data_IF_433385629511
#
_entry.id   IF_433385629511
#
_cell.length_a   1.000
_cell.length_b   1.000
_cell.length_c   1.000
_cell.angle_alpha   90.00
_cell.angle_beta   90.00
_cell.angle_gamma   90.00
#
_symmetry.space_group_name_H-M   'P 1'
#
loop_
_entity.id
_entity.type
_entity.pdbx_description
1 polymer ?
#
# COMPACT_ATOMS: atom_id res chain seq x y z
N UNK A 1 -44.38 45.26 29.26
CA UNK A 1 -43.03 45.38 29.24
C UNK A 1 -42.61 44.05 28.57
N UNK A 2 -42.22 43.87 27.22
CA UNK A 2 -42.22 42.58 26.89
C UNK A 2 -40.29 42.78 26.17
N UNK A 3 -39.70 41.94 26.55
CA UNK A 3 -38.56 41.23 26.28
C UNK A 3 -38.43 40.42 24.98
N UNK A 4 -37.69 40.54 23.70
CA UNK A 4 -37.49 40.14 22.78
C UNK A 4 -35.95 39.71 23.06
N UNK A 5 -35.80 38.30 23.41
CA UNK A 5 -33.89 37.62 23.12
C UNK A 5 -33.79 37.67 21.70
N UNK A 6 -32.91 38.45 21.40
CA UNK A 6 -32.34 38.16 19.89
C UNK A 6 -31.06 37.24 20.83
N UNK A 7 -30.95 36.17 19.54
CA UNK A 7 -29.96 35.07 19.63
C UNK A 7 -29.71 35.33 18.44
N UNK A 8 -27.91 35.60 18.75
CA UNK A 8 -26.94 36.32 17.75
C UNK A 8 -26.90 35.00 16.65
N UNK A 9 -26.34 35.27 15.17
CA UNK A 9 -26.51 34.00 14.41
C UNK A 9 -24.89 33.28 14.15
N UNK A 10 -24.97 32.05 14.25
CA UNK A 10 -23.72 31.31 14.22
C UNK A 10 -23.24 31.16 13.10
N UNK A 11 -22.16 31.63 12.09
CA UNK A 11 -21.37 31.58 10.56
C UNK A 11 -21.73 30.24 10.39
N UNK A 12 -22.09 29.59 9.61
CA UNK A 12 -22.38 28.48 8.72
C UNK A 12 -21.24 28.48 7.84
N UNK A 13 -19.92 27.68 8.30
CA UNK A 13 -18.74 27.47 7.55
C UNK A 13 -19.41 26.90 6.77
N UNK A 14 -20.12 26.64 5.07
CA UNK A 14 -19.80 26.30 4.44
C UNK A 14 -18.60 25.34 3.68
N UNK A 15 -18.11 24.31 4.42
CA UNK A 15 -16.79 23.53 3.62
C UNK A 15 -17.57 22.91 2.20
N UNK A 16 -17.49 23.54 1.46
CA UNK A 16 -17.94 23.08 0.42
C UNK A 16 -16.82 22.13 -0.05
N UNK A 17 -16.80 20.90 -0.02
CA UNK A 17 -15.89 19.81 0.11
C UNK A 17 -16.86 19.25 -1.85
N UNK A 18 -15.20 19.77 -2.13
CA UNK A 18 -15.24 19.26 -3.77
C UNK A 18 -14.58 18.05 -3.14
N UNK A 19 -15.38 17.07 -3.95
CA UNK A 19 -15.08 15.71 -3.69
C UNK A 19 -14.15 15.47 -5.00
N UNK A 20 -12.57 15.29 -4.00
CA UNK A 20 -11.38 15.06 -5.18
C UNK A 20 -12.35 13.74 -5.90
N UNK A 21 -11.86 13.61 -6.84
CA UNK A 21 -12.49 12.76 -7.25
C UNK A 21 -10.64 12.45 -8.47
N UNK A 22 -10.58 11.16 -7.46
CA UNK A 22 -9.45 10.54 -7.77
C UNK A 22 -9.46 9.90 -9.31
N UNK A 23 -8.83 9.86 -10.32
CA UNK A 23 -8.52 8.89 -11.12
C UNK A 23 -8.74 7.96 -11.35
N UNK A 24 -9.87 7.14 -11.31
CA UNK A 24 -10.19 5.74 -11.01
C UNK A 24 -9.34 4.38 -11.95
N UNK A 25 -8.06 4.56 -11.90
CA UNK A 25 -7.02 3.48 -12.81
C UNK A 25 -7.66 2.39 -12.72
N UNK A 26 -8.08 1.62 -13.90
CA UNK A 26 -8.95 0.53 -14.46
C UNK A 26 -7.41 -0.49 -14.51
N UNK A 27 -6.88 -1.52 -13.15
CA UNK A 27 -5.87 -2.31 -13.04
C UNK A 27 -6.41 -3.61 -13.76
N UNK A 28 -5.95 -4.25 -14.53
CA UNK A 28 -6.37 -5.77 -15.15
C UNK A 28 -6.09 -6.62 -13.95
N UNK A 29 -7.60 -7.34 -13.42
CA UNK A 29 -7.04 -8.41 -12.48
C UNK A 29 -6.48 -9.69 -12.24
N UNK A 30 -5.94 -9.62 -13.39
CA UNK A 30 -4.95 -11.08 -13.82
C UNK A 30 -3.85 -10.04 -15.00
N UNK A 31 -2.58 -10.15 -14.43
CA UNK A 31 -1.67 -9.96 -15.24
C UNK A 31 -1.08 -11.77 -15.62
N UNK A 32 -0.22 -11.30 -17.03
CA UNK A 32 0.30 -12.68 -17.52
C UNK A 32 1.92 -12.25 -16.65
N UNK A 33 2.34 -13.47 -16.03
CA UNK A 33 3.45 -13.71 -15.25
C UNK A 33 4.43 -13.11 -16.27
N UNK A 34 5.22 -11.98 -15.86
CA UNK A 34 6.87 -12.01 -16.80
C UNK A 34 6.97 -13.23 -16.78
N UNK A 35 8.32 -13.44 -17.81
CA UNK A 35 9.11 -14.14 -18.08
C UNK A 35 10.16 -14.24 -16.93
N UNK A 36 10.71 -15.12 -16.50
CA UNK A 36 12.01 -15.04 -15.74
C UNK A 36 12.97 -14.28 -16.48
N UNK A 37 13.64 -13.25 -16.01
CA UNK A 37 14.93 -12.84 -16.82
C UNK A 37 16.09 -12.49 -15.25
N UNK A 38 16.89 -13.16 -15.57
CA UNK A 38 17.93 -13.34 -14.71
C UNK A 38 18.93 -11.24 -14.74
N UNK A 39 18.85 -11.08 -13.51
CA UNK A 39 19.34 -9.52 -13.12
C UNK A 39 20.94 -9.34 -14.10
N UNK A 40 21.15 -8.51 -14.09
CA UNK A 40 22.64 -7.91 -15.38
C UNK A 40 23.74 -7.24 -14.16
N UNK A 41 24.29 -7.86 -14.28
CA UNK A 41 26.26 -7.66 -13.33
C UNK A 41 25.46 -5.87 -13.30
N UNK A 42 25.40 -5.10 -14.14
CA UNK A 42 25.36 -4.03 -14.27
C UNK A 42 24.41 -3.27 -13.28
N UNK A 43 23.12 -4.11 -13.56
CA UNK A 43 22.00 -2.94 -13.06
C UNK A 43 22.54 -3.41 -11.27
N UNK A 44 23.11 -4.75 -11.05
CA UNK A 44 23.73 -4.91 -9.50
C UNK A 44 24.41 -3.74 -9.05
N UNK A 45 25.60 -3.53 -10.26
CA UNK A 45 26.69 -2.21 -9.41
C UNK A 45 26.50 -0.77 -9.31
N UNK A 46 25.32 -1.13 -10.17
CA UNK A 46 24.24 0.69 -10.15
C UNK A 46 23.36 0.33 -8.97
N UNK A 47 22.96 -0.33 -7.95
CA UNK A 47 22.23 -0.63 -6.96
C UNK A 47 23.34 0.10 -5.47
N UNK A 48 24.62 -1.31 -5.67
CA UNK A 48 26.55 -1.01 -5.05
C UNK A 48 26.83 -1.43 -5.76
N UNK A 49 28.36 -0.45 -5.87
CA UNK A 49 29.17 -1.30 -6.46
C UNK A 49 29.68 -2.50 -5.97
N UNK A 50 29.91 -2.73 -4.53
CA UNK A 50 30.40 -4.07 -3.80
C UNK A 50 29.57 -5.28 -4.37
N UNK A 51 28.30 -5.18 -4.74
CA UNK A 51 27.83 -5.95 -5.93
C UNK A 51 28.18 -6.59 -7.07
N UNK A 52 28.93 -5.72 -7.84
CA UNK A 52 29.32 -6.06 -8.87
C UNK A 52 30.02 -7.45 -8.95
N UNK A 53 30.86 -7.58 -7.98
CA UNK A 53 31.42 -9.39 -8.21
C UNK A 53 30.65 -10.25 -7.74
N UNK A 54 29.37 -10.16 -7.19
CA UNK A 54 28.89 -11.10 -6.40
C UNK A 54 27.93 -11.70 -7.33
N UNK A 55 27.94 -12.93 -7.29
CA UNK A 55 27.27 -13.95 -8.20
C UNK A 55 25.66 -13.81 -7.93
N UNK A 56 24.87 -13.79 -8.82
CA UNK A 56 23.34 -13.76 -8.61
C UNK A 56 22.62 -14.63 -7.96
N UNK A 57 23.52 -16.00 -8.00
CA UNK A 57 23.08 -16.96 -7.39
C UNK A 57 23.44 -16.84 -5.74
N UNK A 58 24.49 -16.55 -5.01
CA UNK A 58 24.49 -16.16 -3.91
C UNK A 58 23.45 -15.19 -3.06
N UNK A 59 23.40 -14.02 -3.82
CA UNK A 59 22.24 -13.20 -3.22
C UNK A 59 20.92 -14.04 -3.19
N UNK A 60 20.24 -15.15 -4.20
CA UNK A 60 19.23 -15.96 -4.66
C UNK A 60 19.56 -16.34 -3.69
N UNK A 61 20.34 -17.58 -2.95
CA UNK A 61 20.87 -18.50 -1.78
C UNK A 61 20.49 -17.50 -0.32
N UNK A 62 21.07 -16.23 -0.49
CA UNK A 62 21.13 -15.67 0.95
C UNK A 62 19.38 -15.20 0.99
N UNK A 63 18.96 -14.57 0.34
CA UNK A 63 17.36 -14.32 0.33
C UNK A 63 16.69 -15.36 0.49
N UNK A 64 16.58 -16.25 0.26
CA UNK A 64 15.89 -17.69 0.35
C UNK A 64 16.01 -18.16 1.89
N UNK A 65 16.97 -18.29 1.97
CA UNK A 65 17.74 -18.16 3.81
C UNK A 65 16.64 -17.68 4.82
N UNK A 66 16.54 -16.06 4.23
CA UNK A 66 16.21 -15.16 5.09
C UNK A 66 14.64 -14.91 4.24
N UNK A 67 13.62 -15.73 3.83
CA UNK A 67 12.59 -15.76 3.70
C UNK A 67 11.27 -15.61 4.19
N UNK A 68 11.75 -16.60 5.49
CA UNK A 68 10.70 -16.60 6.27
C UNK A 68 11.31 -15.44 7.55
N UNK A 69 12.49 -15.20 7.95
CA UNK A 69 12.54 -14.07 8.87
C UNK A 69 12.05 -12.74 8.33
N UNK A 70 12.09 -12.73 7.03
CA UNK A 70 11.17 -11.24 5.83
C UNK A 70 9.61 -11.65 6.34
N UNK A 71 8.97 -12.35 5.79
CA UNK A 71 7.91 -12.81 6.36
C UNK A 71 7.36 -12.74 7.71
N UNK A 72 8.03 -13.11 8.19
CA UNK A 72 7.09 -13.08 9.85
C UNK A 72 7.18 -11.43 9.96
N UNK A 73 8.74 -10.77 9.87
CA UNK A 73 8.63 -9.49 10.14
C UNK A 73 7.63 -8.63 9.88
N UNK A 74 6.76 -8.80 8.55
CA UNK A 74 6.11 -8.11 7.43
C UNK A 74 4.46 -8.79 8.15
N UNK A 75 4.12 -9.99 8.68
CA UNK A 75 3.21 -10.62 9.44
C UNK A 75 2.90 -9.63 11.13
N UNK A 76 4.24 -8.99 11.61
CA UNK A 76 3.98 -8.40 12.56
C UNK A 76 4.05 -7.28 12.57
N UNK A 77 3.85 -6.43 11.30
CA UNK A 77 3.27 -5.39 11.22
C UNK A 77 1.75 -4.69 11.36
N UNK A 78 1.38 -3.44 12.46
CA UNK A 78 0.09 -3.46 12.78
C UNK A 78 -0.67 -2.46 11.55
N UNK A 79 -0.76 -2.95 10.72
CA UNK A 79 -1.26 -1.82 9.04
C UNK A 79 -2.73 -1.97 9.37
N UNK A 80 -3.36 -1.07 8.82
CA UNK A 80 -4.60 -0.89 8.73
C UNK A 80 -5.27 -1.83 7.39
N UNK A 81 -6.09 -3.11 7.22
CA UNK A 81 -6.17 -4.01 6.46
C UNK A 81 -7.21 -3.87 5.33
N UNK A 82 -7.44 -2.58 5.64
CA UNK A 82 -8.51 -1.86 4.81
C UNK A 82 -8.77 -0.35 5.38
N UNK A 83 -8.59 0.56 4.41
CA UNK A 83 -9.00 1.97 4.71
C UNK A 83 -9.86 2.28 3.72
N UNK A 84 -11.06 3.26 4.40
CA UNK A 84 -12.07 3.66 3.79
C UNK A 84 -11.66 4.60 2.55
N UNK A 85 -12.20 4.60 1.65
CA UNK A 85 -11.15 5.61 0.30
C UNK A 85 -12.07 6.98 0.38
N UNK A 86 -13.36 7.06 1.16
CA UNK A 86 -14.15 8.49 1.49
C UNK A 86 -13.22 8.97 2.87
N UNK A 87 -11.92 8.75 3.63
CA UNK A 87 -11.52 9.08 4.29
C UNK A 87 -10.05 8.43 4.49
N UNK A 88 -9.01 8.56 3.57
CA UNK A 88 -8.40 7.87 3.52
C UNK A 88 -7.46 9.01 3.84
N UNK A 89 -6.29 9.21 5.10
CA UNK A 89 -5.50 9.54 6.14
C UNK A 89 -3.97 10.43 4.76
N UNK A 90 -3.88 11.77 5.26
CA UNK A 90 -2.65 11.57 4.11
C UNK A 90 -1.05 10.71 4.43
N UNK A 91 -1.72 10.65 6.06
CA UNK A 91 -0.20 9.82 6.44
C UNK A 91 -0.63 9.02 7.81
N UNK A 92 -0.38 7.97 7.83
CA UNK A 92 -0.62 7.23 9.10
C UNK A 92 0.97 6.75 9.86
N UNK A 93 1.22 6.58 11.45
CA UNK A 93 1.67 6.03 12.18
C UNK A 93 1.87 4.89 11.65
N UNK A 94 2.88 3.67 11.87
CA UNK A 94 3.25 2.45 11.72
C UNK A 94 4.39 2.16 12.53
N UNK A 95 3.78 1.64 14.00
CA UNK A 95 4.66 1.22 14.86
C UNK A 95 6.12 -0.34 14.07
N UNK A 96 6.69 0.03 13.96
CA UNK A 96 7.72 -1.19 13.61
C UNK A 96 8.24 -1.72 14.52
N UNK A 97 7.69 -3.03 14.66
CA UNK A 97 8.52 -4.09 15.70
C UNK A 97 9.68 -4.38 15.62
N UNK A 98 11.01 -4.16 16.37
CA UNK A 98 11.88 -4.58 16.68
C UNK A 98 12.34 -5.93 15.98
N UNK A 99 12.08 -6.41 14.50
CA UNK A 99 12.46 -7.44 13.74
C UNK A 99 13.90 -7.20 13.15
N UNK A 100 14.61 -8.54 12.74
CA UNK A 100 15.77 -8.02 11.90
C UNK A 100 15.81 -8.16 10.73
N UNK A 101 14.16 -8.01 10.21
CA UNK A 101 14.84 -7.40 8.73
C UNK A 101 13.23 -6.78 8.05
N UNK A 102 13.15 -5.54 9.08
CA UNK A 102 12.10 -4.46 8.79
C UNK A 102 11.96 -4.34 7.56
N UNK A 103 10.26 -4.00 6.95
CA UNK A 103 10.43 -3.54 5.24
C UNK A 103 10.77 -2.40 5.11
N UNK A 104 11.60 -2.05 3.91
CA UNK A 104 11.51 -0.62 4.02
C UNK A 104 10.71 0.14 3.22
N UNK A 105 9.65 -0.42 2.95
CA UNK A 105 8.06 0.44 1.56
C UNK A 105 7.12 -0.49 1.80
N UNK A 106 6.13 -0.08 1.74
CA UNK A 106 4.72 -0.37 1.78
C UNK A 106 4.05 -0.13 0.85
N UNK A 107 3.47 -0.75 -0.13
CA UNK A 107 2.29 -0.41 -1.61
C UNK A 107 1.13 -0.79 -0.53
N UNK A 108 0.21 -0.08 -1.27
CA UNK A 108 -1.47 -0.23 -0.44
C UNK A 108 -2.55 -0.30 -1.98
N UNK A 109 -2.73 -1.12 -2.36
CA UNK A 109 -3.90 -1.40 -3.64
C UNK A 109 -5.27 -1.65 -3.24
N UNK A 110 -5.91 -0.43 -3.58
CA UNK A 110 -7.56 -0.82 -4.12
C UNK A 110 -7.80 -1.61 -5.08
N UNK A 111 -8.63 -2.56 -4.94
CA UNK A 111 -9.37 -3.06 -5.72
C UNK A 111 -11.26 -3.07 -5.52
N UNK A 112 -11.85 -3.14 -6.65
CA UNK A 112 -12.93 -2.72 -6.32
C UNK A 112 -14.20 -4.33 -6.42
N UNK A 113 -14.96 -4.59 -5.25
CA UNK A 113 -15.92 -5.58 -5.52
C UNK A 113 -16.59 -6.05 -6.68
N UNK A 114 -16.36 -7.20 -7.22
CA UNK A 114 -16.90 -7.62 -8.17
C UNK A 114 -17.80 -7.95 -8.10
N UNK A 115 -18.63 -7.09 -8.96
CA UNK A 115 -20.48 -7.64 -9.47
C UNK A 115 -20.71 -8.39 -9.91
N UNK A 116 -21.26 -9.75 -9.40
CA UNK A 116 -21.34 -10.97 -10.22
C UNK A 116 -20.19 -12.30 -10.60
N UNK A 117 -20.68 -13.00 -9.95
CA UNK A 117 -20.36 -14.24 -10.57
C UNK A 117 -21.03 -14.96 -11.11
N UNK A 118 -21.10 -15.46 -11.96
CA UNK A 118 -22.02 -16.39 -13.02
C UNK A 118 -22.95 -16.96 -12.25
N UNK A 119 -24.22 -17.16 -12.63
CA UNK A 119 -25.04 -17.71 -11.99
C UNK A 119 -24.65 -19.43 -12.35
N UNK A 120 -24.61 -20.33 -11.34
CA UNK A 120 -24.57 -21.83 -12.23
C UNK A 120 -26.44 -22.12 -12.47
N UNK A 121 -26.25 -22.41 -13.63
CA UNK A 121 -27.12 -23.08 -13.71
C UNK A 121 -26.82 -24.68 -13.93
N UNK A 122 -27.34 -25.07 -13.43
CA UNK A 122 -27.61 -26.50 -13.59
C UNK A 122 -28.54 -27.44 -13.88
#
# INVERSE_FOLDING_TARGET
>A
MFQVSSRPAQPTFDMQHHPITLPSVQLPRTLSRPAYAEVSPDVLAAIDPGLAQVPPEFARRSLHGRGDEMLASISALQIPRSVPKSRLPSSFEVALPYTASPPTHILAVFTSPSSKGPASDA
#
